data_IF_255833534993
#
_entry.id   IF_255833534993
#
_cell.length_a   1.000
_cell.length_b   1.000
_cell.length_c   1.000
_cell.angle_alpha   90.00
_cell.angle_beta   90.00
_cell.angle_gamma   90.00
#
_symmetry.space_group_name_H-M   'P 1'
#
loop_
_entity.id
_entity.type
_entity.pdbx_description
1 polymer ?
#
# COMPACT_ATOMS: atom_id res chain seq x y z
N UNK A 1 25.61 6.54 -9.28
CA UNK A 1 24.87 7.36 -7.68
C UNK A 1 24.02 6.02 -7.53
N UNK A 2 24.69 5.73 -6.58
CA UNK A 2 23.50 4.42 -6.08
C UNK A 2 22.56 5.12 -4.91
N UNK A 3 20.80 5.86 -5.73
CA UNK A 3 19.76 5.55 -4.76
C UNK A 3 19.68 4.62 -4.09
N UNK A 4 19.31 4.72 -2.58
CA UNK A 4 18.89 3.76 -2.04
C UNK A 4 17.79 3.28 -2.44
N UNK A 5 17.36 2.28 -2.91
CA UNK A 5 16.27 1.76 -3.36
C UNK A 5 15.76 1.32 -1.89
N UNK A 6 15.32 2.33 -1.22
CA UNK A 6 14.41 1.77 0.03
C UNK A 6 13.14 0.79 -0.28
N UNK A 7 13.04 -0.51 -0.87
CA UNK A 7 12.09 -1.24 -0.89
C UNK A 7 10.23 -0.66 -0.18
N UNK A 8 9.90 0.57 -0.84
CA UNK A 8 8.73 0.71 -0.39
C UNK A 8 7.48 0.04 -0.65
N UNK A 9 6.75 0.10 0.19
CA UNK A 9 5.83 -1.41 0.67
C UNK A 9 4.55 -0.38 -0.52
N UNK A 10 3.89 -2.07 -1.28
CA UNK A 10 3.26 -1.50 -2.43
C UNK A 10 2.04 -0.18 -2.46
N UNK A 11 1.75 -0.58 -0.74
CA UNK A 11 0.33 0.74 -0.86
C UNK A 11 1.01 1.95 -0.61
N UNK A 12 2.03 2.35 -0.20
CA UNK A 12 2.91 3.07 -0.29
C UNK A 12 3.13 4.28 -1.99
N UNK A 13 3.73 3.10 -2.69
CA UNK A 13 3.77 3.44 -4.17
C UNK A 13 2.33 3.53 -4.95
N UNK A 14 1.16 2.92 -4.71
CA UNK A 14 0.11 3.04 -4.92
C UNK A 14 -0.65 4.56 -4.89
N UNK A 15 -0.52 5.26 -3.25
CA UNK A 15 -0.77 6.06 -2.81
C UNK A 15 0.07 7.06 -3.48
N UNK A 16 1.62 7.20 -3.28
CA UNK A 16 1.93 8.22 -4.02
C UNK A 16 1.06 8.65 -5.39
N UNK A 17 1.84 7.55 -6.35
CA UNK A 17 0.86 7.75 -7.66
C UNK A 17 -0.46 8.16 -7.72
N UNK A 18 -1.57 7.78 -6.54
CA UNK A 18 -3.06 8.56 -6.33
C UNK A 18 -2.65 10.13 -6.57
N UNK A 19 -1.94 10.15 -5.19
CA UNK A 19 -1.67 11.73 -5.08
C UNK A 19 -1.31 12.27 -5.83
N UNK A 20 -0.06 11.91 -6.70
CA UNK A 20 0.11 12.37 -8.10
C UNK A 20 -0.40 12.69 -9.34
N UNK A 21 -1.15 11.95 -9.37
CA UNK A 21 -2.78 12.23 -10.65
C UNK A 21 -3.92 12.69 -9.84
N UNK A 22 -3.74 13.44 -9.16
CA UNK A 22 -4.64 14.41 -8.34
C UNK A 22 -5.71 14.45 -8.77
N UNK A 23 -6.23 13.13 -8.62
CA UNK A 23 -7.97 12.83 -9.34
C UNK A 23 -8.61 11.57 -8.74
N UNK A 24 -9.99 11.48 -9.44
CA UNK A 24 -10.57 10.36 -8.83
C UNK A 24 -9.79 8.72 -9.70
N UNK A 25 -9.96 8.00 -8.45
CA UNK A 25 -8.87 6.67 -9.23
C UNK A 25 -9.99 5.51 -8.58
N UNK A 26 -9.94 4.49 -9.78
CA UNK A 26 -10.82 3.25 -9.65
C UNK A 26 -9.73 2.59 -9.03
N UNK A 27 -10.13 0.91 -8.29
CA UNK A 27 -9.33 -0.05 -8.02
C UNK A 27 -8.38 -0.78 -9.16
N UNK A 28 -9.70 -0.61 -10.76
CA UNK A 28 -9.34 -0.71 -11.95
C UNK A 28 -8.17 -0.18 -12.32
N UNK A 29 -7.61 0.55 -12.15
CA UNK A 29 -6.70 1.31 -12.58
C UNK A 29 -5.28 1.63 -11.59
N UNK A 30 -5.90 0.96 -10.83
CA UNK A 30 -4.79 1.26 -10.01
C UNK A 30 -4.20 -0.59 -10.40
N UNK A 31 -5.20 -1.63 -10.62
CA UNK A 31 -4.74 -2.71 -10.87
C UNK A 31 -3.75 -3.14 -12.46
N UNK A 32 -4.26 -2.07 -13.13
CA UNK A 32 -3.28 -1.71 -14.74
C UNK A 32 -2.02 -1.09 -14.52
N UNK A 33 -2.18 -0.55 -13.52
CA UNK A 33 -0.84 0.27 -13.32
C UNK A 33 0.00 0.03 -13.08
N UNK A 34 -0.10 -1.04 -12.07
CA UNK A 34 0.85 -1.48 -10.73
C UNK A 34 0.92 -3.00 -11.21
N UNK A 35 0.11 -3.51 -12.64
CA UNK A 35 -0.28 -5.09 -12.87
C UNK A 35 -0.17 -5.99 -12.12
N UNK A 36 -1.44 -5.58 -10.95
CA UNK A 36 -1.82 -6.48 -10.13
C UNK A 36 -3.08 -7.00 -10.44
N UNK A 37 -3.52 -7.98 -9.52
CA UNK A 37 -5.07 -8.77 -9.76
C UNK A 37 -6.09 -7.64 -9.43
N UNK A 38 -7.12 -7.26 -9.97
CA UNK A 38 -8.30 -6.51 -9.44
C UNK A 38 -8.75 -6.50 -7.94
N UNK A 39 -8.50 -8.05 -7.27
CA UNK A 39 -9.01 -8.02 -5.64
C UNK A 39 -8.01 -7.70 -5.28
N UNK A 40 -6.69 -7.68 -5.60
CA UNK A 40 -5.16 -6.99 -4.54
C UNK A 40 -5.59 -5.84 -4.84
N UNK A 41 -5.56 -5.06 -5.50
CA UNK A 41 -5.98 -3.56 -5.47
C UNK A 41 -6.96 -3.28 -4.94
N UNK A 42 -8.13 -3.67 -4.89
CA UNK A 42 -9.20 -3.99 -4.01
C UNK A 42 -8.81 -3.76 -2.60
N UNK A 43 -8.52 -4.34 -1.85
CA UNK A 43 -7.88 -4.93 -0.63
C UNK A 43 -6.66 -4.08 -0.22
N UNK A 44 -5.73 -3.55 -1.47
CA UNK A 44 -4.50 -2.60 -0.61
C UNK A 44 -5.53 -1.21 -0.78
N UNK A 45 -6.49 -1.15 -1.42
CA UNK A 45 -6.80 0.25 -1.19
C UNK A 45 -8.25 0.38 0.10
N UNK A 46 -8.51 -0.97 0.44
CA UNK A 46 -9.49 -1.05 1.52
C UNK A 46 -8.24 -0.77 2.80
N UNK A 47 -6.99 -1.85 2.78
CA UNK A 47 -6.03 -1.39 3.76
C UNK A 47 -5.48 0.25 4.45
N UNK A 48 -5.39 0.90 2.79
CA UNK A 48 -4.97 2.49 2.87
C UNK A 48 -6.05 3.36 3.75
N UNK A 49 -7.00 2.96 3.14
CA UNK A 49 -8.63 3.70 3.73
C UNK A 49 -8.62 3.27 5.18
N UNK A 50 -8.52 2.20 5.67
CA UNK A 50 -8.73 1.51 7.27
C UNK A 50 -7.57 1.23 8.26
N UNK A 51 -5.94 1.41 7.33
CA UNK A 51 -5.65 1.22 8.67
C UNK A 51 -4.31 2.22 8.35
N UNK A 52 -4.25 3.16 7.34
CA UNK A 52 -2.92 3.94 7.59
C UNK A 52 -3.87 5.44 7.09
N UNK A 53 -4.21 5.49 8.56
CA UNK A 53 -4.23 6.96 9.07
C UNK A 53 -3.60 8.36 8.67
N UNK A 54 -2.14 8.31 8.65
CA UNK A 54 -1.71 9.25 7.66
C UNK A 54 -1.84 9.57 6.14
N UNK A 55 -2.64 8.60 5.66
CA UNK A 55 -3.12 9.17 4.20
C UNK A 55 -4.12 9.51 4.36
N UNK A 56 -4.30 10.64 4.11
CA UNK A 56 -5.71 11.13 4.14
C UNK A 56 -6.39 10.99 2.21
N UNK A 57 -7.55 10.24 2.37
CA UNK A 57 -8.51 10.12 1.47
C UNK A 57 -9.18 10.50 1.35
N UNK A 58 -10.09 10.67 0.31
CA UNK A 58 -11.82 11.39 -0.25
C UNK A 58 -12.25 9.96 -0.84
N UNK A 59 -13.17 9.56 -0.85
CA UNK A 59 -13.86 8.61 -1.19
C UNK A 59 -15.37 8.79 -1.74
N UNK A 60 -16.08 8.29 -3.25
CA UNK A 60 -16.56 8.46 -3.98
C UNK A 60 -17.17 7.21 -3.93
N UNK A 61 -18.71 6.74 -4.19
CA UNK A 61 -19.54 5.60 -4.35
C UNK A 61 -20.20 6.09 -5.45
N UNK A 62 -19.91 5.65 -7.21
CA UNK A 62 -21.16 5.56 -7.92
C UNK A 62 -22.11 4.41 -7.83
N UNK A 63 -23.24 4.26 -7.92
CA UNK A 63 -24.09 3.42 -8.55
C UNK A 63 -23.99 2.84 -9.57
N UNK A 64 -23.47 1.69 -10.55
CA UNK A 64 -23.30 1.32 -11.27
C UNK A 64 -24.44 0.83 -11.79
N UNK A 65 -25.28 0.92 -13.27
CA UNK A 65 -26.31 1.01 -13.59
C UNK A 65 -26.64 -0.65 -14.51
N UNK A 66 -26.20 -1.25 -13.43
CA UNK A 66 -26.21 -2.95 -14.20
C UNK A 66 -27.91 -3.47 -13.45
N UNK A 67 -29.16 -3.52 -13.90
CA UNK A 67 -30.19 -3.55 -13.36
C UNK A 67 -30.31 -5.43 -12.83
N UNK A 68 -30.72 -5.58 -11.87
CA UNK A 68 -30.94 -6.69 -11.70
C UNK A 68 -29.85 -7.93 -11.08
N UNK A 69 -28.47 -6.94 -10.41
CA UNK A 69 -27.64 -7.54 -9.74
C UNK A 69 -27.47 -6.47 -8.30
N UNK A 70 -27.71 -7.09 -7.24
CA UNK A 70 -27.43 -5.99 -6.02
C UNK A 70 -26.27 -5.14 -6.40
N UNK A 71 -26.41 -3.58 -5.39
CA UNK A 71 -25.51 -2.78 -5.37
C UNK A 71 -24.05 -3.27 -5.70
N UNK A 72 -23.77 -2.90 -7.06
CA UNK A 72 -22.43 -2.77 -7.81
C UNK A 72 -21.48 -1.76 -7.30
N UNK A 73 -21.46 -0.73 -6.60
CA UNK A 73 -21.13 0.25 -6.80
C UNK A 73 -19.98 0.65 -6.54
N UNK A 74 -19.31 1.26 -7.82
CA UNK A 74 -17.57 1.97 -8.19
C UNK A 74 -17.35 2.75 -7.12
N UNK A 75 -16.66 1.94 -6.32
CA UNK A 75 -15.62 2.91 -5.58
C UNK A 75 -14.54 3.45 -6.22
N UNK A 76 -14.82 5.20 -6.22
CA UNK A 76 -13.68 6.23 -6.72
C UNK A 76 -12.64 6.90 -5.25
N UNK A 77 -11.65 6.91 -5.55
CA UNK A 77 -10.76 7.19 -4.08
C UNK A 77 -9.57 8.50 -5.13
N UNK A 78 -9.83 9.09 -4.38
CA UNK A 78 -8.97 10.47 -4.37
C UNK A 78 -7.79 10.50 -3.30
N UNK A 79 -6.54 10.40 -3.24
CA UNK A 79 -5.82 11.13 -2.37
C UNK A 79 -5.13 12.72 -1.92
N UNK A 80 -5.74 12.76 -0.98
CA UNK A 80 -5.42 14.60 -0.58
C UNK A 80 -4.06 14.76 -0.52
N UNK A 81 -3.54 13.96 0.42
CA UNK A 81 -2.11 14.22 1.21
C UNK A 81 -1.94 13.15 1.98
N UNK A 82 -0.60 12.84 2.21
CA UNK A 82 0.22 11.68 2.87
C UNK A 82 1.22 12.52 3.67
N UNK A 83 0.66 12.27 4.94
CA UNK A 83 1.69 13.00 5.95
C UNK A 83 3.38 12.23 5.83
N UNK A 84 4.13 13.51 5.94
CA UNK A 84 5.55 12.95 6.01
C UNK A 84 6.38 12.44 7.33
N UNK A 85 5.59 11.75 8.16
CA UNK A 85 5.66 11.23 9.18
C UNK A 85 5.98 9.45 8.57
N UNK A 86 4.71 9.21 7.94
CA UNK A 86 4.49 8.04 7.25
C UNK A 86 5.83 7.24 6.63
N UNK A 87 6.55 8.59 6.06
CA UNK A 87 7.99 8.02 5.04
C UNK A 87 9.23 8.11 6.43
N UNK A 88 8.69 8.92 7.54
CA UNK A 88 9.94 8.67 8.23
C UNK A 88 9.95 7.09 9.28
N UNK A 89 8.57 6.75 9.97
CA UNK A 89 8.76 5.29 10.59
C UNK A 89 8.75 4.28 9.72
N UNK A 90 8.26 4.22 8.46
CA UNK A 90 9.24 3.39 7.33
C UNK A 90 10.69 3.42 7.18
N UNK A 91 11.11 4.17 7.25
CA UNK A 91 12.36 4.46 6.82
C UNK A 91 13.02 4.22 8.73
N UNK A 92 13.00 4.21 9.51
CA UNK A 92 12.88 3.81 10.78
C UNK A 92 12.67 2.40 11.30
N UNK A 93 11.19 1.78 10.67
CA UNK A 93 11.25 0.36 10.92
C UNK A 93 12.20 -0.67 9.70
N UNK A 94 12.41 -0.18 8.76
CA UNK A 94 13.23 -0.45 7.87
C UNK A 94 15.07 -0.97 8.09
N UNK A 95 15.45 0.44 9.25
CA UNK A 95 16.73 0.46 9.73
C UNK A 95 16.86 -0.53 10.68
N UNK A 96 15.66 -0.77 11.60
CA UNK A 96 15.85 -1.48 12.70
C UNK A 96 15.70 -3.11 12.09
N UNK A 97 15.11 -4.04 11.04
CA UNK A 97 14.98 -4.80 10.48
C UNK A 97 16.16 -5.43 9.92
N UNK A 98 16.75 -4.53 9.17
CA UNK A 98 18.22 -4.65 8.15
C UNK A 98 19.03 -4.66 9.70
N UNK A 99 19.04 -4.04 11.34
CA UNK A 99 20.11 -4.70 12.17
C UNK A 99 19.52 -5.77 12.99
N UNK A 100 18.45 -6.54 12.86
CA UNK A 100 17.94 -7.68 13.32
C UNK A 100 18.29 -8.45 12.73
N UNK A 101 18.60 -8.95 11.18
CA UNK A 101 18.92 -10.07 10.39
C UNK A 101 20.08 -10.13 10.30
N UNK A 102 21.37 -8.73 10.93
CA UNK A 102 22.63 -8.97 10.86
C UNK A 102 22.86 -9.87 12.60
N UNK A 103 21.79 -10.12 13.55
CA UNK A 103 22.07 -10.41 14.45
C UNK A 103 21.00 -11.77 14.96
N UNK A 104 20.95 -12.81 13.46
CA UNK A 104 20.90 -13.93 14.16
C UNK A 104 22.12 -14.92 14.91
N UNK A 105 21.51 -15.05 16.31
CA UNK A 105 22.51 -16.36 17.04
C UNK A 105 22.79 -17.20 16.30
N UNK A 106 23.91 -17.78 16.05
CA UNK A 106 24.64 -18.82 15.47
C UNK A 106 23.80 -20.00 16.23
N UNK A 107 23.00 -20.88 15.62
CA UNK A 107 22.41 -22.35 16.85
C UNK A 107 24.24 -22.86 17.16
N UNK A 108 24.15 -23.24 18.23
CA UNK A 108 24.97 -24.19 18.29
C UNK A 108 24.78 -25.61 18.24
N UNK A 109 25.87 -26.48 17.30
CA UNK A 109 25.31 -27.38 16.77
C UNK A 109 25.38 -28.29 17.87
N UNK A 110 24.45 -29.07 18.48
CA UNK A 110 24.28 -30.23 19.58
C UNK A 110 25.01 -31.45 19.05
N UNK A 111 26.17 -31.76 20.05
CA UNK A 111 26.80 -33.19 19.27
C UNK A 111 26.05 -34.32 19.58
N UNK A 112 25.87 -35.55 18.84
CA UNK A 112 25.42 -37.04 18.79
C UNK A 112 25.87 -37.34 19.73
N UNK A 113 25.04 -38.10 20.54
CA UNK A 113 24.84 -38.84 21.58
C UNK A 113 25.47 -40.81 20.47
#
# INVERSE_FOLDING_TARGET
MCEKYVERPLYLLIADWMMAENRWITAREISRQFDIEHCKAINTLSYILSEVGEIVCEVKMIPNQIAGRGCQCQRLVKVVSIDSQLYRRLNHNLQERKVSVAKAPRLSAVPPT
#
